data_IF_110397982299
#
_entry.id   IF_110397982299
#
_cell.length_a   1.000
_cell.length_b   1.000
_cell.length_c   1.000
_cell.angle_alpha   90.00
_cell.angle_beta   90.00
_cell.angle_gamma   90.00
#
_symmetry.space_group_name_H-M   'P 1'
#
loop_
_entity.id
_entity.type
_entity.pdbx_description
1 polymer ?
#
# COMPACT_ATOMS: atom_id res chain seq x y z
N UNK A 1 -25.94 -14.56 -6.77
CA UNK A 1 -24.82 -13.42 -7.23
C UNK A 1 -23.61 -14.41 -6.60
N UNK A 2 -22.17 -14.25 -6.61
CA UNK A 2 -21.24 -14.81 -6.24
C UNK A 2 -20.51 -13.68 -5.29
N UNK A 3 -20.16 -13.85 -4.27
CA UNK A 3 -19.59 -13.14 -3.08
C UNK A 3 -18.18 -12.47 -4.22
N UNK A 4 -18.37 -10.74 -3.99
CA UNK A 4 -16.79 -10.19 -4.18
C UNK A 4 -15.66 -9.99 -3.56
N UNK A 5 -14.49 -10.50 -4.06
CA UNK A 5 -13.32 -10.65 -3.33
C UNK A 5 -12.60 -9.62 -3.88
N UNK A 6 -11.98 -9.22 -2.80
CA UNK A 6 -10.96 -8.28 -2.47
C UNK A 6 -9.18 -8.52 -2.15
N UNK A 7 -8.13 -8.81 -3.35
CA UNK A 7 -6.97 -9.04 -2.65
C UNK A 7 -6.41 -7.67 -2.87
N UNK A 8 -6.45 -7.68 -1.72
CA UNK A 8 -4.55 -6.38 -1.21
C UNK A 8 -3.27 -6.88 -1.29
N UNK A 9 -2.24 -6.38 -2.11
CA UNK A 9 -1.25 -6.48 -2.07
C UNK A 9 -0.19 -5.53 -2.01
N UNK A 10 0.25 -5.51 -0.51
CA UNK A 10 1.68 -4.89 -1.23
C UNK A 10 2.74 -4.85 -1.98
N UNK A 11 3.06 -4.10 -2.63
CA UNK A 11 4.46 -4.33 -3.05
C UNK A 11 5.68 -5.23 -2.37
N UNK A 12 6.52 -5.42 -2.74
CA UNK A 12 7.60 -6.66 -2.59
C UNK A 12 8.65 -5.64 -2.01
N UNK A 13 9.95 -5.83 -1.30
CA UNK A 13 10.99 -4.69 -0.75
C UNK A 13 11.39 -4.06 -1.74
N UNK A 14 11.57 -2.52 -1.83
CA UNK A 14 12.04 -1.47 -2.41
C UNK A 14 13.56 -1.62 -2.28
N UNK A 15 14.12 -1.11 -2.73
CA UNK A 15 15.42 -0.20 -3.09
C UNK A 15 15.82 0.47 -1.26
N UNK A 16 15.40 1.55 -1.19
CA UNK A 16 14.86 2.21 0.12
C UNK A 16 14.16 1.29 0.35
N UNK A 17 13.42 0.08 1.13
CA UNK A 17 12.86 -0.65 2.27
C UNK A 17 14.51 -1.25 2.89
N UNK A 18 15.49 -1.77 1.39
CA UNK A 18 16.27 -2.35 1.91
C UNK A 18 17.38 -1.15 2.61
N UNK A 19 17.77 -0.17 2.23
CA UNK A 19 18.30 1.04 2.98
C UNK A 19 17.87 1.85 4.15
N UNK A 20 16.60 1.07 4.28
CA UNK A 20 15.95 1.58 5.76
C UNK A 20 15.58 3.34 5.34
N UNK A 21 15.67 3.58 4.27
CA UNK A 21 14.95 4.83 4.12
C UNK A 21 13.39 5.29 4.32
N UNK A 22 12.85 6.29 3.99
CA UNK A 22 11.69 6.69 3.88
C UNK A 22 11.40 6.87 2.54
N UNK A 23 10.62 6.25 1.77
CA UNK A 23 10.66 6.81 0.34
C UNK A 23 9.21 7.54 0.14
N UNK A 24 8.19 7.58 0.35
CA UNK A 24 6.78 8.20 -0.07
C UNK A 24 6.68 8.07 -1.48
N UNK A 25 6.61 9.22 -1.86
CA UNK A 25 6.15 9.51 -3.45
C UNK A 25 7.26 8.93 -3.99
N UNK A 26 8.91 9.23 -3.99
CA UNK A 26 9.68 8.52 -4.44
C UNK A 26 9.94 7.76 -5.71
N UNK A 27 9.93 7.21 -6.65
CA UNK A 27 9.83 6.53 -7.60
C UNK A 27 10.78 5.58 -7.68
N UNK A 28 11.03 4.56 -6.04
CA UNK A 28 12.06 3.89 -6.66
C UNK A 28 11.93 2.23 -6.69
N UNK A 29 13.16 1.78 -7.70
CA UNK A 29 12.62 0.01 -7.89
C UNK A 29 12.16 -1.13 -6.87
N UNK A 30 12.11 -1.97 -7.68
CA UNK A 30 12.18 -3.44 -6.37
C UNK A 30 13.17 -3.82 -6.33
N UNK A 31 13.75 -3.98 -4.98
CA UNK A 31 15.53 -5.39 -5.44
C UNK A 31 14.96 -6.19 -5.65
N UNK A 32 15.93 -7.72 -6.04
CA UNK A 32 15.76 -8.53 -6.22
C UNK A 32 15.08 -9.48 -5.32
N UNK A 33 14.66 -9.25 -4.07
CA UNK A 33 14.24 -9.76 -2.89
C UNK A 33 12.90 -9.28 -3.46
N UNK A 34 12.68 -8.55 -3.50
CA UNK A 34 11.06 -7.97 -3.57
C UNK A 34 10.37 -8.44 -4.83
N UNK A 35 11.42 -8.71 -6.44
CA UNK A 35 10.80 -9.23 -6.93
C UNK A 35 10.62 -10.74 -7.17
N UNK A 36 11.17 -11.35 -6.08
CA UNK A 36 11.00 -12.93 -5.70
C UNK A 36 9.53 -13.06 -4.55
N UNK A 37 9.33 -12.14 -3.89
CA UNK A 37 8.12 -11.56 -3.00
C UNK A 37 6.96 -11.13 -4.22
N UNK A 38 6.94 -10.81 -5.19
CA UNK A 38 6.20 -10.61 -6.42
C UNK A 38 5.78 -12.27 -7.19
N UNK A 39 6.87 -12.77 -7.43
CA UNK A 39 6.46 -14.21 -8.35
C UNK A 39 6.42 -14.75 -6.90
N UNK A 40 6.46 -14.98 -5.69
CA UNK A 40 5.88 -15.87 -4.25
C UNK A 40 4.09 -15.06 -4.17
N UNK A 41 4.02 -14.18 -4.11
CA UNK A 41 2.38 -13.46 -4.55
C UNK A 41 1.63 -14.36 -5.68
N UNK A 42 2.03 -14.40 -6.68
CA UNK A 42 1.47 -14.60 -8.05
C UNK A 42 1.02 -16.00 -7.63
N UNK A 43 2.70 -17.20 -7.25
CA UNK A 43 2.42 -18.48 -6.77
C UNK A 43 1.17 -19.05 -5.71
N UNK A 44 1.10 -18.05 -4.39
CA UNK A 44 0.05 -17.77 -3.41
C UNK A 44 -1.57 -17.90 -4.20
N UNK A 45 -1.88 -16.69 -5.27
CA UNK A 45 -2.82 -16.54 -6.14
C UNK A 45 -3.90 -17.81 -6.98
N UNK A 46 -2.49 -18.35 -7.53
CA UNK A 46 -2.69 -19.94 -8.58
C UNK A 46 -2.94 -20.78 -7.08
N UNK A 47 -2.31 -21.01 -6.25
CA UNK A 47 -2.54 -21.91 -5.44
C UNK A 47 -4.12 -21.53 -4.78
N UNK A 48 -4.43 -20.34 -4.57
CA UNK A 48 -5.60 -20.46 -3.92
C UNK A 48 -6.72 -20.48 -4.70
N UNK A 49 -6.02 -20.37 -5.69
CA UNK A 49 -7.21 -20.58 -7.28
C UNK A 49 -8.34 -19.40 -7.00
N UNK A 50 -7.17 -18.16 -6.72
CA UNK A 50 -7.75 -16.92 -6.87
C UNK A 50 -7.63 -16.29 -8.08
N UNK A 51 -8.75 -15.70 -9.32
CA UNK A 51 -8.64 -15.17 -10.40
C UNK A 51 -8.75 -13.77 -10.44
N UNK A 52 -8.16 -12.67 -9.99
CA UNK A 52 -8.52 -11.36 -10.34
C UNK A 52 -9.09 -11.03 -11.53
N UNK A 53 -10.14 -10.37 -11.75
CA UNK A 53 -10.73 -9.82 -13.11
C UNK A 53 -10.34 -8.54 -13.13
N UNK A 54 -9.59 -7.87 -12.60
CA UNK A 54 -9.29 -6.79 -12.65
C UNK A 54 -8.34 -6.29 -11.54
N UNK A 55 -7.08 -5.07 -12.03
CA UNK A 55 -6.35 -4.82 -11.37
C UNK A 55 -6.37 -3.23 -11.27
N UNK A 56 -5.53 -2.77 -9.81
CA UNK A 56 -5.65 -1.46 -9.24
C UNK A 56 -4.51 -1.75 -8.96
N UNK A 57 -3.96 -0.30 -9.42
CA UNK A 57 -2.18 0.25 -8.53
C UNK A 57 -2.23 1.71 -8.60
N UNK A 58 -0.78 1.98 -8.02
CA UNK A 58 -0.54 2.94 -7.71
C UNK A 58 -0.02 3.40 -8.93
N UNK A 59 0.62 4.88 -8.93
CA UNK A 59 1.80 5.70 -10.24
C UNK A 59 2.94 4.88 -10.01
N UNK A 60 3.51 4.51 -8.87
CA UNK A 60 4.63 4.32 -8.41
C UNK A 60 5.43 2.90 -9.42
N UNK A 61 6.31 2.89 -9.51
CA UNK A 61 6.96 1.73 -10.06
C UNK A 61 6.78 0.42 -9.32
N UNK A 62 6.97 0.21 -8.43
CA UNK A 62 7.58 -0.62 -7.54
C UNK A 62 6.03 -1.46 -7.58
N UNK A 63 4.60 -0.82 -7.04
CA UNK A 63 3.55 -1.39 -6.70
C UNK A 63 3.08 -1.89 -8.36
N UNK A 64 3.39 -0.93 -9.37
CA UNK A 64 2.88 -1.76 -10.91
C UNK A 64 3.96 -2.86 -11.14
N UNK A 65 4.83 -2.64 -10.66
CA UNK A 65 6.22 -4.08 -11.25
C UNK A 65 5.82 -5.03 -10.45
N UNK A 66 5.32 -5.22 -9.20
CA UNK A 66 4.65 -6.05 -7.86
C UNK A 66 3.68 -6.73 -8.85
N UNK A 67 2.49 -6.23 -8.81
CA UNK A 67 1.56 -6.73 -9.60
C UNK A 67 2.06 -7.05 -10.89
N UNK A 68 2.55 -6.43 -11.77
CA UNK A 68 2.73 -7.11 -13.04
C UNK A 68 3.51 -8.15 -12.95
N UNK A 69 4.29 -8.80 -12.20
CA UNK A 69 5.04 -10.17 -11.73
C UNK A 69 4.41 -10.98 -11.11
N UNK A 70 3.73 -10.35 -10.44
CA UNK A 70 2.19 -11.65 -10.03
C UNK A 70 1.44 -12.22 -10.58
N UNK A 71 0.73 -11.47 -11.55
CA UNK A 71 -0.16 -11.38 -12.76
C UNK A 71 0.67 -12.27 -13.83
N UNK A 72 1.81 -12.11 -13.92
CA UNK A 72 2.12 -13.13 -15.43
C UNK A 72 2.62 -14.20 -14.25
N UNK A 73 3.35 -14.45 -13.43
CA UNK A 73 2.80 -16.05 -12.76
C UNK A 73 2.16 -16.53 -12.24
N UNK A 74 0.74 -16.11 -12.45
CA UNK A 74 -0.56 -16.94 -12.21
C UNK A 74 -1.17 -17.02 -13.55
N UNK A 75 -0.60 -16.50 -14.90
CA UNK A 75 -1.24 -16.40 -16.01
C UNK A 75 -2.39 -15.62 -15.90
N UNK A 76 -2.31 -14.27 -15.72
CA UNK A 76 -3.35 -12.85 -15.90
C UNK A 76 -3.02 -11.74 -16.47
N UNK A 77 -2.18 -11.61 -17.29
CA UNK A 77 -1.43 -10.35 -17.69
C UNK A 77 -1.96 -9.85 -18.22
N UNK A 78 -3.72 -10.01 -19.13
CA UNK A 78 -4.34 -9.74 -20.05
C UNK A 78 -5.38 -9.13 -19.07
N UNK A 79 -5.57 -9.47 -18.01
CA UNK A 79 -6.87 -8.11 -17.22
C UNK A 79 -6.54 -7.27 -17.44
N UNK A 80 -7.54 -6.06 -17.26
CA UNK A 80 -7.75 -4.69 -16.72
C UNK A 80 -6.87 -4.41 -16.29
N UNK A 81 -5.90 -3.13 -16.05
CA UNK A 81 -5.16 -2.61 -15.00
C UNK A 81 -5.30 -1.22 -14.97
N UNK A 82 -6.25 -0.75 -13.99
CA UNK A 82 -6.42 0.89 -13.88
C UNK A 82 -5.19 1.21 -13.15
N UNK A 83 -4.77 2.50 -13.00
CA UNK A 83 -3.66 3.29 -12.03
C UNK A 83 -3.82 4.59 -11.67
N UNK A 84 -4.01 4.56 -10.42
CA UNK A 84 -4.46 6.09 -9.92
C UNK A 84 -3.49 6.69 -8.96
N UNK A 85 -3.53 7.99 -8.51
CA UNK A 85 -2.08 8.37 -7.68
C UNK A 85 -3.03 8.37 -6.29
N UNK A 86 -4.29 7.99 -6.41
CA UNK A 86 -4.94 7.68 -4.97
C UNK A 86 -4.71 6.45 -4.34
N UNK A 87 -4.33 5.53 -4.53
CA UNK A 87 -3.49 4.62 -4.06
C UNK A 87 -1.84 4.76 -4.04
N UNK A 88 -1.51 5.94 -4.01
CA UNK A 88 0.13 6.03 -3.87
C UNK A 88 0.25 5.84 -2.44
N UNK A 89 1.41 5.34 -2.37
CA UNK A 89 2.22 5.44 -0.76
C UNK A 89 1.83 6.66 0.01
N UNK A 90 2.01 6.87 1.22
CA UNK A 90 1.78 8.33 1.89
C UNK A 90 3.21 9.08 1.83
N UNK A 91 2.84 10.29 0.93
CA UNK A 91 3.80 11.82 1.28
C UNK A 91 4.98 11.89 2.05
N UNK A 92 5.76 11.28 2.94
CA UNK A 92 7.00 11.63 3.33
C UNK A 92 6.98 13.10 3.80
N UNK A 93 7.03 13.54 2.73
CA UNK A 93 7.48 15.01 2.99
C UNK A 93 8.76 15.55 2.84
N UNK A 94 9.03 16.00 4.29
CA UNK A 94 10.90 16.37 3.69
C UNK A 94 11.80 15.06 4.64
N UNK A 95 10.71 14.21 5.02
CA UNK A 95 11.39 12.82 5.36
C UNK A 95 12.06 12.15 3.87
N UNK A 96 11.35 12.30 2.93
CA UNK A 96 11.55 11.52 1.95
C UNK A 96 13.36 11.27 1.22
N UNK A 97 13.90 10.16 1.23
CA UNK A 97 15.14 10.05 1.14
C UNK A 97 16.48 9.97 2.32
N UNK A 98 15.43 9.91 3.69
CA UNK A 98 16.10 9.94 5.15
C UNK A 98 16.38 8.84 5.69
N UNK A 99 17.58 8.31 6.21
CA UNK A 99 17.48 7.24 6.50
C UNK A 99 16.45 7.00 8.07
N UNK A 100 15.92 5.94 8.44
CA UNK A 100 15.10 6.09 9.30
C UNK A 100 15.65 6.01 11.15
N UNK A 101 16.68 5.73 11.05
CA UNK A 101 17.71 4.89 12.34
C UNK A 101 18.17 6.24 13.03
N UNK A 102 19.15 7.28 11.87
CA UNK A 102 19.46 8.39 11.56
C UNK A 102 18.52 9.32 12.28
N UNK A 103 17.24 8.99 11.49
CA UNK A 103 16.08 10.59 11.64
C UNK A 103 15.67 10.22 12.98
N UNK A 104 15.55 9.06 13.92
CA UNK A 104 14.97 8.94 14.94
C UNK A 104 16.58 8.99 15.88
N UNK A 105 17.39 8.60 15.88
CA UNK A 105 18.86 9.35 16.79
C UNK A 105 19.07 10.75 16.96
N UNK A 106 18.51 11.83 15.30
CA UNK A 106 18.35 13.23 15.45
C UNK A 106 17.16 13.65 16.35
N UNK A 107 16.17 13.24 16.10
CA UNK A 107 15.14 13.85 16.47
C UNK A 107 13.94 13.31 17.82
N UNK A 108 14.82 12.12 18.02
CA UNK A 108 14.27 11.27 19.19
C UNK A 108 13.01 9.97 18.92
N UNK A 109 12.75 9.47 19.94
CA UNK A 109 11.96 8.18 19.65
C UNK A 109 10.54 8.77 18.96
N UNK A 110 9.84 9.78 19.93
CA UNK A 110 8.57 10.05 20.04
C UNK A 110 8.34 10.81 18.91
N UNK A 111 9.14 11.61 18.70
CA UNK A 111 8.88 12.46 17.48
C UNK A 111 9.14 11.36 15.93
N UNK A 112 9.93 10.49 15.97
CA UNK A 112 10.01 9.44 15.34
C UNK A 112 8.73 8.64 14.71
N UNK A 113 8.14 8.57 16.07
CA UNK A 113 7.32 7.42 16.24
C UNK A 113 5.70 8.12 15.95
N UNK A 114 5.87 9.49 15.94
CA UNK A 114 4.92 10.59 16.23
C UNK A 114 4.53 10.62 14.30
N UNK A 115 5.58 11.06 13.19
CA UNK A 115 5.66 10.98 11.85
C UNK A 115 5.41 9.68 11.32
N UNK A 116 5.51 8.39 12.06
CA UNK A 116 5.68 7.31 11.26
C UNK A 116 4.25 6.67 11.41
N UNK A 117 3.26 7.02 12.84
CA UNK A 117 2.77 6.08 13.34
C UNK A 117 1.20 7.24 13.42
N UNK A 118 1.10 8.50 13.81
CA UNK A 118 0.09 9.13 14.06
C UNK A 118 -0.98 9.21 12.80
N UNK A 119 -2.17 9.35 13.18
CA UNK A 119 -3.23 9.37 12.14
C UNK A 119 -3.35 10.75 11.38
N UNK A 120 -3.71 11.76 12.38
CA UNK A 120 -3.44 12.78 12.07
C UNK A 120 -2.56 14.20 12.25
N UNK A 121 -1.17 13.77 11.96
CA UNK A 121 0.02 14.63 12.20
C UNK A 121 0.61 14.15 11.03
N UNK A 122 0.71 15.20 10.08
CA UNK A 122 1.76 14.62 8.86
C UNK A 122 3.38 15.17 9.62
N UNK A 123 4.12 14.49 8.38
CA UNK A 123 6.08 15.36 8.43
C UNK A 123 5.48 16.63 8.12
N UNK A 124 7.03 17.22 7.88
CA UNK A 124 7.44 18.55 7.78
C UNK A 124 6.83 18.27 6.50
N UNK A 125 6.68 19.62 5.68
CA UNK A 125 6.34 19.57 4.21
C UNK A 125 7.58 19.90 3.44
N UNK A 126 7.57 19.08 2.08
CA UNK A 126 8.69 18.98 1.19
C UNK A 126 8.63 20.32 0.55
N UNK A 127 9.98 21.26 -0.01
CA UNK A 127 9.61 22.31 -0.90
C UNK A 127 9.81 21.33 -2.09
N UNK A 128 8.97 22.29 -2.97
CA UNK A 128 8.73 21.67 -4.82
C UNK A 128 10.18 21.66 -5.07
N UNK A 129 11.38 22.43 -5.03
CA UNK A 129 12.42 22.43 -5.35
C UNK A 129 13.46 21.29 -4.96
N UNK A 130 12.83 20.37 -4.22
CA UNK A 130 14.04 19.59 -3.41
C UNK A 130 13.83 18.51 -4.67
N UNK A 131 15.06 18.12 -4.90
CA UNK A 131 15.36 16.35 -5.47
C UNK A 131 14.44 15.29 -5.58
N UNK A 132 13.41 15.21 -4.49
CA UNK A 132 12.93 14.35 -3.85
C UNK A 132 11.51 14.77 -3.71
N UNK A 133 11.18 16.04 -4.66
CA UNK A 133 10.09 16.05 -4.88
C UNK A 133 9.22 15.52 -6.15
N UNK A 134 7.30 15.80 -5.76
CA UNK A 134 7.18 14.87 -7.36
C UNK A 134 6.13 15.94 -7.91
N UNK A 135 6.55 17.32 -7.51
CA UNK A 135 5.72 18.66 -8.12
C UNK A 135 5.76 19.13 -9.56
N UNK A 136 7.09 19.01 -10.25
CA UNK A 136 7.20 18.78 -11.89
C UNK A 136 7.01 17.61 -12.43
N UNK A 137 6.58 16.13 -11.57
CA UNK A 137 6.20 15.02 -12.42
C UNK A 137 5.38 14.96 -13.34
N UNK A 138 5.30 14.43 -14.57
CA UNK A 138 4.15 14.76 -15.61
C UNK A 138 3.06 13.63 -15.28
N UNK A 139 3.26 12.81 -14.46
CA UNK A 139 2.32 12.17 -14.25
C UNK A 139 1.29 12.54 -13.15
N UNK A 140 1.49 13.46 -12.71
CA UNK A 140 0.77 14.34 -11.27
C UNK A 140 0.42 15.67 -12.05
N UNK A 141 0.38 16.01 -13.38
CA UNK A 141 0.11 17.29 -14.11
C UNK A 141 -1.59 17.72 -14.21
N UNK A 142 -2.50 16.56 -13.78
CA UNK A 142 -3.46 16.60 -13.88
C UNK A 142 -4.34 17.04 -12.25
N UNK A 143 -3.19 17.33 -11.28
CA UNK A 143 -3.81 17.49 -9.95
C UNK A 143 -3.58 18.86 -10.18
N UNK A 144 -4.69 19.47 -9.33
CA UNK A 144 -4.96 20.75 -9.40
C UNK A 144 -3.34 20.91 -7.66
N UNK A 145 -3.13 20.28 -7.14
CA UNK A 145 -2.07 20.50 -6.05
C UNK A 145 -1.65 18.69 -5.59
N UNK A 146 0.06 19.02 -6.03
CA UNK A 146 0.51 17.81 -5.48
C UNK A 146 1.05 17.69 -4.45
N UNK A 147 0.58 16.99 -3.25
CA UNK A 147 1.07 17.10 -1.75
C UNK A 147 2.54 17.33 -1.48
N UNK A 148 2.26 18.15 -0.69
CA UNK A 148 4.00 17.96 0.11
C UNK A 148 4.21 17.39 1.67
N UNK A 149 3.22 16.77 1.80
CA UNK A 149 3.31 16.42 2.88
C UNK A 149 1.78 15.53 3.11
N UNK A 150 1.73 14.01 3.83
CA UNK A 150 0.39 13.29 4.13
C UNK A 150 0.55 12.77 5.44
N UNK A 151 -0.80 12.74 6.12
CA UNK A 151 -0.71 11.61 7.49
C UNK A 151 -1.15 10.80 6.60
N UNK A 152 -1.89 9.91 8.07
CA UNK A 152 -2.55 8.80 7.08
C UNK A 152 -4.05 9.35 7.14
N UNK A 153 -4.74 10.78 8.02
CA UNK A 153 -6.09 10.71 7.53
C UNK A 153 -5.87 11.45 5.86
N UNK A 154 -4.57 11.90 5.51
CA UNK A 154 -4.68 12.65 4.15
C UNK A 154 -5.20 11.51 3.44
N UNK A 155 -4.46 10.38 3.19
CA UNK A 155 -4.50 8.86 2.71
C UNK A 155 -5.69 8.80 2.98
N UNK A 156 -6.24 8.34 3.48
CA UNK A 156 -7.49 8.62 4.07
C UNK A 156 -8.65 8.88 3.11
N UNK A 157 -8.87 10.53 3.55
CA UNK A 157 -9.82 11.09 2.48
C UNK A 157 -9.17 11.46 1.37
N UNK A 158 -8.00 10.59 0.43
CA UNK A 158 -8.15 10.68 -1.01
C UNK A 158 -8.17 9.19 -1.73
N UNK A 159 -8.23 8.52 -0.97
CA UNK A 159 -8.34 7.23 -1.19
C UNK A 159 -9.51 6.58 -0.74
N UNK A 160 -9.99 6.45 0.18
CA UNK A 160 -11.35 5.68 0.40
C UNK A 160 -12.26 6.22 -0.54
N UNK A 161 -12.92 7.61 -0.84
CA UNK A 161 -13.19 7.75 -1.86
C UNK A 161 -13.53 7.42 -3.29
N UNK A 162 -12.52 7.16 -3.80
CA UNK A 162 -12.12 6.20 -4.75
C UNK A 162 -12.29 5.00 -4.85
N UNK A 163 -12.06 4.36 -3.84
CA UNK A 163 -12.43 2.85 -3.22
C UNK A 163 -14.18 3.04 -3.91
N UNK A 164 -14.76 3.66 -3.20
CA UNK A 164 -16.23 3.52 -2.89
C UNK A 164 -16.94 3.87 -4.10
N UNK A 165 -16.13 4.37 -4.74
CA UNK A 165 -16.81 5.14 -6.20
C UNK A 165 -16.45 4.03 -6.99
N UNK A 166 -15.06 3.43 -7.34
CA UNK A 166 -14.61 2.60 -8.26
C UNK A 166 -14.55 1.51 -8.39
N UNK A 167 -13.90 1.19 -7.12
CA UNK A 167 -13.71 -0.04 -6.42
C UNK A 167 -14.87 -0.96 -6.04
N UNK A 168 -15.57 -1.02 -5.60
CA UNK A 168 -16.46 -1.25 -4.28
C UNK A 168 -18.13 -1.56 -4.97
N UNK A 169 -18.18 -0.76 -6.09
CA UNK A 169 -19.56 -1.37 -7.05
C UNK A 169 -18.55 -2.64 -8.35
N UNK A 170 -17.80 -2.99 -8.10
CA UNK A 170 -17.17 -4.10 -8.89
C UNK A 170 -17.62 -5.33 -7.87
N UNK A 171 -16.74 -5.28 -6.60
CA UNK A 171 -16.47 -6.10 -5.58
C UNK A 171 -18.76 -6.76 -5.26
N UNK A 172 -19.37 -5.47 -4.72
CA UNK A 172 -21.07 -5.71 -5.34
C UNK A 172 -21.56 -6.48 -6.34
N UNK A 173 -20.92 -5.75 -7.21
CA UNK A 173 -21.07 -7.16 -8.78
C UNK A 173 -20.59 -8.56 -8.70
N UNK A 174 -19.92 -8.58 -7.29
CA UNK A 174 -19.33 -10.22 -7.64
C UNK A 174 -17.58 -10.79 -7.81
N UNK A 175 -17.08 -9.44 -8.50
CA UNK A 175 -16.04 -9.70 -9.13
C UNK A 175 -14.69 -9.86 -8.13
N UNK A 176 -13.59 -10.34 -8.47
CA UNK A 176 -12.44 -10.55 -7.94
C UNK A 176 -11.53 -9.33 -8.23
N UNK A 177 -11.10 -8.63 -7.30
CA UNK A 177 -10.65 -7.33 -7.92
C UNK A 177 -9.20 -7.54 -7.01
N UNK A 178 -8.16 -7.15 -7.46
CA UNK A 178 -6.73 -7.06 -7.21
C UNK A 178 -6.40 -5.43 -7.15
N UNK A 179 -5.85 -5.34 -5.78
CA UNK A 179 -5.10 -3.57 -5.21
C UNK A 179 -3.91 -4.17 -5.07
N UNK A 180 -3.15 -3.76 -5.62
CA UNK A 180 -1.44 -3.69 -5.68
C UNK A 180 -1.61 -2.74 -5.26
N UNK A 181 -0.52 -2.07 -4.06
CA UNK A 181 -0.71 -0.75 -3.39
C UNK A 181 0.41 -1.25 -2.34
N UNK A 182 0.52 -0.06 -1.53
CA UNK A 182 1.52 0.30 -0.27
C UNK A 182 1.44 0.20 0.85
N UNK A 183 2.43 0.39 2.26
CA UNK A 183 2.20 0.24 2.79
C UNK A 183 0.24 0.99 4.09
N UNK A 184 0.91 2.56 3.98
CA UNK A 184 -0.07 3.02 4.42
C UNK A 184 -1.04 3.19 3.80
N UNK A 185 -1.67 3.13 2.18
CA UNK A 185 -2.77 3.30 1.75
C UNK A 185 -3.43 1.92 1.58
N UNK A 186 -2.78 0.92 1.91
CA UNK A 186 -3.69 -0.28 2.01
C UNK A 186 -3.94 -0.40 4.15
N UNK A 187 -3.16 0.41 4.77
CA UNK A 187 -3.62 0.51 6.15
C UNK A 187 -4.71 1.05 6.60
N UNK A 188 -4.72 2.53 5.23
CA UNK A 188 -5.80 3.20 5.29
C UNK A 188 -7.60 2.44 4.96
N UNK A 189 -7.03 1.89 3.77
CA UNK A 189 -8.78 0.77 2.96
C UNK A 189 -8.33 0.18 4.30
N UNK A 190 -7.68 -1.02 4.73
CA UNK A 190 -8.02 -1.87 5.79
C UNK A 190 -9.01 -0.93 7.12
N UNK A 191 -8.42 0.08 7.67
CA UNK A 191 -9.14 1.02 8.62
C UNK A 191 -10.35 1.21 8.57
N UNK A 192 -10.78 1.46 7.41
CA UNK A 192 -12.08 1.71 6.61
C UNK A 192 -13.11 0.03 6.70
N UNK A 193 -12.62 -0.64 5.67
CA UNK A 193 -13.14 -2.09 5.74
C UNK A 193 -13.35 -2.41 7.22
N UNK A 194 -12.45 -2.64 8.33
CA UNK A 194 -12.41 -3.19 9.91
C UNK A 194 -13.13 -1.96 10.96
N UNK A 195 -13.35 -0.88 10.43
CA UNK A 195 -13.79 0.00 11.28
C UNK A 195 -12.77 0.41 12.41
N UNK A 196 -11.57 0.48 12.18
CA UNK A 196 -10.31 0.64 13.08
C UNK A 196 -10.52 2.09 13.57
N UNK A 197 -9.78 2.16 14.61
CA UNK A 197 -9.87 3.18 15.60
C UNK A 197 -9.11 3.99 14.66
N UNK A 198 -9.07 5.54 15.16
CA UNK A 198 -8.01 6.12 15.24
C UNK A 198 -6.28 5.71 16.11
N UNK A 199 -7.12 5.55 17.31
CA UNK A 199 -5.96 5.00 17.99
C UNK A 199 -5.45 3.56 17.91
N UNK A 200 -6.07 2.47 17.23
CA UNK A 200 -5.51 1.51 16.85
C UNK A 200 -4.78 1.14 15.62
N UNK A 201 -4.94 1.93 14.31
CA UNK A 201 -4.48 1.92 13.27
C UNK A 201 -2.59 1.75 13.58
N UNK A 202 -2.85 2.74 14.36
CA UNK A 202 -0.83 2.78 14.60
C UNK A 202 -0.11 1.20 14.78
N UNK A 203 -0.85 0.69 15.27
CA UNK A 203 -0.58 -0.97 15.74
C UNK A 203 -0.41 -1.65 14.31
N UNK A 204 -1.65 -1.25 13.36
CA UNK A 204 -1.54 -2.38 12.07
C UNK A 204 0.05 -2.19 11.21
N UNK A 205 0.39 -3.06 11.25
CA UNK A 205 1.28 -3.27 10.20
C UNK A 205 0.76 -4.52 8.57
N UNK A 206 0.59 -4.01 7.41
CA UNK A 206 0.72 -4.82 6.46
C UNK A 206 2.39 -5.04 5.95
N UNK A 207 2.15 -6.54 5.57
CA UNK A 207 3.58 -7.50 5.39
C UNK A 207 3.64 -6.63 3.86
N UNK A 208 5.26 -6.91 3.37
CA UNK A 208 5.24 -6.94 1.77
C UNK A 208 5.10 -8.07 0.71
N UNK A 209 4.23 -8.69 0.11
CA UNK A 209 4.81 -9.58 -1.16
C UNK A 209 3.62 -10.56 -0.60
N UNK A 210 2.62 -10.20 0.97
CA UNK A 210 1.59 -11.79 0.72
C UNK A 210 0.04 -11.03 0.48
N UNK A 211 -0.47 -11.37 -0.36
CA UNK A 211 -2.03 -10.86 -0.92
C UNK A 211 -2.78 -11.58 0.61
N UNK A 212 -3.70 -10.40 1.02
CA UNK A 212 -4.57 -10.09 2.26
C UNK A 212 -5.92 -10.48 1.04
N UNK A 213 -6.96 -11.16 1.85
CA UNK A 213 -8.24 -11.28 0.64
C UNK A 213 -9.37 -10.89 1.69
N UNK A 214 -10.11 -10.13 1.35
CA UNK A 214 -11.45 -9.86 1.80
C UNK A 214 -12.70 -10.23 0.69
N UNK A 215 -13.58 -10.81 1.40
CA UNK A 215 -14.94 -11.51 0.82
C UNK A 215 -16.16 -10.39 1.35
N UNK A 216 -17.02 -10.10 0.31
CA UNK A 216 -18.19 -8.90 0.41
C UNK A 216 -19.26 -9.62 -0.30
N UNK A 217 -20.33 -9.26 0.32
CA UNK A 217 -21.56 -9.57 -0.53
C UNK A 217 -22.13 -8.90 -1.31
N UNK A 218 -23.02 -8.88 -1.48
CA UNK A 218 -23.72 -8.10 -2.66
C UNK A 218 -24.03 -6.51 -1.98
N UNK A 219 -24.14 -6.52 -1.06
CA UNK A 219 -24.69 -4.79 -0.04
C UNK A 219 -22.79 -4.17 -0.15
N UNK A 220 -21.80 -5.25 -0.07
CA UNK A 220 -20.52 -4.30 -0.11
C UNK A 220 -20.52 -4.95 1.22
N UNK A 221 -20.57 -5.77 1.95
CA UNK A 221 -20.56 -5.55 3.55
C UNK A 221 -19.62 -6.73 3.84
N UNK A 222 -18.37 -6.39 4.21
CA UNK A 222 -17.11 -7.35 4.67
C UNK A 222 -17.64 -8.47 5.41
N UNK A 223 -17.53 -9.97 4.91
CA UNK A 223 -17.58 -11.32 5.53
C UNK A 223 -16.52 -11.73 6.29
N UNK A 224 -15.46 -11.50 6.29
CA UNK A 224 -14.09 -11.89 6.97
C UNK A 224 -13.68 -10.39 7.41
N UNK A 225 -13.76 -10.32 8.72
CA UNK A 225 -13.19 -9.21 9.24
C UNK A 225 -11.48 -9.37 9.78
N UNK A 226 -10.73 -8.27 9.10
CA UNK A 226 -9.27 -8.43 9.15
C UNK A 226 -8.81 -8.96 8.20
N UNK A 227 -9.77 -9.37 7.09
CA UNK A 227 -9.08 -10.27 5.95
C UNK A 227 -8.71 -11.44 6.46
N UNK A 228 -8.53 -12.45 5.36
CA UNK A 228 -7.39 -13.59 5.57
C UNK A 228 -6.14 -13.43 4.32
N UNK A 229 -5.03 -13.70 5.31
CA UNK A 229 -3.51 -13.92 4.21
C UNK A 229 -3.62 -14.87 3.59
N UNK A 230 -3.10 -15.91 2.61
CA UNK A 230 -2.64 -16.42 1.95
C UNK A 230 -1.70 -17.40 2.12
N UNK A 231 -1.00 -16.76 3.20
CA UNK A 231 0.19 -17.16 3.89
C UNK A 231 -0.08 -16.39 5.29
N UNK A 232 -0.35 -16.80 6.04
CA UNK A 232 -0.63 -16.59 7.84
C UNK A 232 0.86 -16.37 8.61
N UNK A 233 1.43 -17.39 8.39
CA UNK A 233 3.19 -17.62 8.83
C UNK A 233 3.60 -16.63 8.35
N UNK A 234 3.67 -16.36 7.45
CA UNK A 234 4.75 -15.47 6.60
C UNK A 234 4.08 -14.15 6.95
N UNK A 235 2.89 -13.83 7.06
CA UNK A 235 2.35 -12.72 6.95
C UNK A 235 2.70 -12.49 8.68
N UNK A 236 2.56 -13.03 9.38
CA UNK A 236 2.95 -12.17 10.84
C UNK A 236 4.20 -12.46 11.10
N UNK A 237 5.52 -13.05 10.44
CA UNK A 237 6.56 -12.38 10.10
C UNK A 237 7.06 -11.43 9.82
N UNK A 238 6.74 -11.41 8.63
CA UNK A 238 6.79 -9.88 7.89
C UNK A 238 6.22 -9.22 8.76
N UNK A 239 4.80 -8.73 9.25
CA UNK A 239 4.82 -7.62 10.19
C UNK A 239 5.38 -7.31 11.27
N UNK A 240 6.01 -8.57 11.95
CA UNK A 240 6.54 -7.86 12.91
C UNK A 240 8.10 -7.10 12.45
N UNK A 241 8.86 -8.13 11.39
CA UNK A 241 10.04 -7.22 10.64
C UNK A 241 9.27 -5.67 9.91
N UNK A 242 8.52 -5.37 9.54
CA UNK A 242 7.87 -4.20 9.22
C UNK A 242 7.82 -2.79 10.46
N UNK A 243 7.03 -3.39 11.56
CA UNK A 243 7.10 -3.06 13.31
C UNK A 243 8.41 -2.69 14.00
N UNK A 244 9.79 -3.56 13.84
CA UNK A 244 10.81 -3.83 13.85
C UNK A 244 12.09 -2.42 13.08
N UNK A 245 10.80 -1.88 11.96
CA UNK A 245 11.83 -0.80 11.14
C UNK A 245 12.37 0.12 12.04
N UNK A 246 13.72 1.04 11.96
CA UNK A 246 14.05 2.35 12.58
C UNK A 246 14.72 1.50 13.85
N UNK A 247 14.96 0.44 14.26
CA UNK A 247 15.67 -0.13 15.36
C UNK A 247 17.36 -0.84 14.82
N UNK A 248 17.27 -0.85 13.45
CA UNK A 248 18.42 -1.03 13.03
C UNK A 248 18.91 0.32 12.06
#
# INVERSE_FOLDING_TARGET
>A
MSNGKLILVRHGQSEWNASNQFTGWVDVALTDKGRAEAVRAGEMLVEAGLKPQVLYTSLLRRAINTAHIALDTADLLWIPVIRDWRLNERHYGALQGLNKAETKEKYGEDQFMSWRRSYDTPPPELSDDSEFSQANDPRYANLDEVPRTECLLDVVKRFIPYFEEEILPRLKAGETVMVAAHGNSLRALVKHLDNISDEDIAALNIPTGIPLVYDFDAEGKVLNPGGTYLDPEAAAAGAAAVAAQGNK
#
